data_IF_292774052340
#
_entry.id   IF_292774052340
#
_cell.length_a   1.000
_cell.length_b   1.000
_cell.length_c   1.000
_cell.angle_alpha   90.00
_cell.angle_beta   90.00
_cell.angle_gamma   90.00
#
_symmetry.space_group_name_H-M   'P 1'
#
loop_
_entity.id
_entity.type
_entity.pdbx_description
1 polymer ?
#
# COMPACT_ATOMS: atom_id res chain seq x y z
N UNK A 1 13.81 -29.03 -13.51
CA UNK A 1 14.68 -28.06 -14.03
C UNK A 1 15.50 -27.21 -12.93
N UNK A 2 16.65 -27.29 -12.40
CA UNK A 2 17.41 -26.52 -12.12
C UNK A 2 18.31 -25.50 -12.13
N UNK A 3 17.89 -24.40 -11.03
CA UNK A 3 18.89 -23.14 -11.73
C UNK A 3 20.17 -23.55 -11.92
N UNK A 4 21.16 -22.82 -12.83
CA UNK A 4 22.22 -22.82 -12.98
C UNK A 4 23.47 -22.06 -12.05
N UNK A 5 21.76 -21.20 -11.45
CA UNK A 5 22.91 -20.09 -10.16
C UNK A 5 22.69 -20.71 -8.93
N UNK A 6 23.65 -20.15 -7.98
CA UNK A 6 23.69 -20.66 -6.74
C UNK A 6 22.42 -19.80 -6.40
N UNK A 7 21.58 -20.37 -5.38
CA UNK A 7 20.48 -19.99 -4.06
C UNK A 7 20.88 -20.18 -2.87
N UNK A 8 21.08 -19.17 -2.48
CA UNK A 8 20.97 -19.52 -0.82
C UNK A 8 19.49 -19.09 0.47
N UNK A 9 19.82 -19.76 1.45
CA UNK A 9 19.05 -20.35 2.28
C UNK A 9 17.88 -18.79 2.21
N UNK A 10 18.10 -17.49 2.25
CA UNK A 10 17.24 -16.36 2.32
C UNK A 10 16.68 -16.01 1.26
N UNK A 11 17.44 -16.13 -0.33
CA UNK A 11 17.17 -15.55 -1.30
C UNK A 11 15.33 -15.46 -1.51
N UNK A 12 15.06 -14.61 -2.05
CA UNK A 12 14.08 -13.79 -2.23
C UNK A 12 13.91 -13.78 -3.48
N UNK A 13 12.89 -14.32 -4.53
CA UNK A 13 12.32 -14.09 -6.00
C UNK A 13 11.12 -13.29 -6.16
N UNK A 14 10.67 -12.07 -5.90
CA UNK A 14 9.39 -11.35 -5.70
C UNK A 14 8.45 -11.58 -6.84
N UNK A 15 9.15 -11.94 -8.42
CA UNK A 15 8.14 -12.08 -9.58
C UNK A 15 7.74 -13.36 -9.56
N UNK A 16 8.26 -14.82 -8.55
CA UNK A 16 7.41 -15.72 -8.23
C UNK A 16 6.60 -16.21 -7.61
N UNK A 17 6.01 -14.62 -7.03
CA UNK A 17 4.85 -14.95 -5.83
C UNK A 17 3.92 -14.40 -7.11
N UNK A 18 4.07 -14.19 -8.35
CA UNK A 18 3.21 -14.48 -9.12
C UNK A 18 1.97 -16.18 -9.64
N UNK A 19 2.59 -16.75 -9.38
CA UNK A 19 2.53 -18.20 -9.47
C UNK A 19 1.97 -19.01 -7.66
N UNK A 20 2.72 -18.26 -6.52
CA UNK A 20 2.04 -18.85 -5.48
C UNK A 20 1.03 -18.49 -4.53
N UNK A 21 0.73 -16.89 -5.16
CA UNK A 21 -0.60 -15.91 -4.63
C UNK A 21 -1.64 -16.84 -4.85
N UNK A 22 -2.27 -17.94 -6.13
CA UNK A 22 -2.91 -18.58 -6.42
C UNK A 22 -4.22 -17.73 -6.57
N UNK A 23 -4.29 -16.98 -7.37
CA UNK A 23 -5.60 -15.64 -7.47
C UNK A 23 -6.21 -16.24 -8.63
N UNK A 24 -7.15 -16.57 -8.80
CA UNK A 24 -7.87 -16.60 -10.13
C UNK A 24 -8.03 -15.61 -11.22
N UNK A 25 -8.08 -15.89 -12.00
CA UNK A 25 -7.79 -14.94 -13.20
C UNK A 25 -8.65 -13.17 -13.08
N UNK A 26 -9.40 -13.24 -12.61
CA UNK A 26 -10.15 -11.58 -12.53
C UNK A 26 -9.23 -11.12 -11.29
N UNK A 27 -9.22 -11.84 -10.15
CA UNK A 27 -7.89 -11.60 -9.10
C UNK A 27 -6.72 -11.11 -9.21
N UNK A 28 -6.11 -11.71 -10.41
CA UNK A 28 -5.05 -11.81 -10.62
C UNK A 28 -4.77 -10.48 -11.52
N UNK A 29 -5.68 -10.22 -12.38
CA UNK A 29 -5.84 -9.13 -13.18
C UNK A 29 -5.91 -7.64 -11.94
N UNK A 30 -6.67 -7.77 -11.71
CA UNK A 30 -6.72 -6.67 -10.37
C UNK A 30 -5.62 -6.23 -9.74
N UNK A 31 -4.89 -7.45 -8.79
CA UNK A 31 -3.53 -7.24 -8.26
C UNK A 31 -2.19 -6.90 -9.44
N UNK A 32 -2.24 -7.25 -10.49
CA UNK A 32 -1.33 -6.59 -11.12
C UNK A 32 -1.61 -5.28 -11.30
N UNK A 33 -3.05 -4.89 -11.68
CA UNK A 33 -2.91 -3.53 -12.03
C UNK A 33 -2.89 -2.58 -11.20
N UNK A 34 -2.72 -3.03 -9.72
CA UNK A 34 -2.59 -1.81 -8.23
C UNK A 34 -1.30 -2.74 -7.77
N UNK A 35 -0.45 -3.85 -7.94
CA UNK A 35 0.03 -4.21 -7.02
C UNK A 35 1.46 -4.66 -7.98
N UNK A 36 1.37 -4.57 -9.06
CA UNK A 36 2.51 -5.10 -9.56
C UNK A 36 3.76 -5.05 -8.99
N UNK A 37 4.24 -4.07 -8.64
CA UNK A 37 5.40 -3.10 -7.85
C UNK A 37 5.65 -4.23 -6.53
N UNK A 38 4.53 -5.26 -6.28
CA UNK A 38 5.06 -6.39 -5.07
C UNK A 38 6.04 -7.55 -6.10
N UNK A 39 5.45 -7.77 -7.09
CA UNK A 39 6.33 -8.20 -7.90
C UNK A 39 8.12 -8.22 -8.56
N UNK A 40 8.19 -6.79 -7.82
CA UNK A 40 9.71 -5.95 -8.14
C UNK A 40 10.92 -6.30 -6.93
N UNK A 41 11.71 -6.55 -7.73
CA UNK A 41 12.90 -6.50 -6.27
C UNK A 41 12.99 -4.71 -5.72
N UNK A 42 12.80 -4.18 -6.14
CA UNK A 42 12.69 -2.75 -6.44
C UNK A 42 12.31 -1.95 -5.32
N UNK A 43 11.15 -2.68 -5.23
CA UNK A 43 10.12 -2.02 -3.72
C UNK A 43 10.25 -2.56 -2.65
N UNK A 44 10.56 -3.89 -2.02
CA UNK A 44 11.63 -4.44 -1.22
C UNK A 44 12.50 -4.53 -0.99
N UNK A 45 14.03 -3.96 -1.82
CA UNK A 45 14.97 -3.50 -1.32
C UNK A 45 14.25 -1.66 -0.54
N UNK A 46 13.47 -0.62 -1.62
CA UNK A 46 12.93 0.27 -0.74
C UNK A 46 12.69 0.13 0.60
N UNK A 47 11.73 -0.34 0.68
CA UNK A 47 11.17 -0.63 2.00
C UNK A 47 12.54 -1.48 3.44
N UNK A 48 13.07 -2.34 2.82
CA UNK A 48 14.47 -2.97 3.67
C UNK A 48 14.98 -1.46 3.68
N UNK A 49 15.61 -0.51 3.06
CA UNK A 49 16.29 0.71 3.35
C UNK A 49 15.54 1.57 3.91
N UNK A 50 14.26 1.66 4.06
CA UNK A 50 13.23 2.56 4.76
C UNK A 50 13.36 2.30 6.59
N UNK A 51 12.79 0.99 6.56
CA UNK A 51 12.99 0.19 7.73
C UNK A 51 14.07 0.41 8.45
N UNK A 52 15.77 -0.06 7.97
CA UNK A 52 16.76 0.09 8.45
C UNK A 52 16.98 1.78 8.83
N UNK A 53 16.53 2.81 7.88
CA UNK A 53 16.30 4.48 8.12
C UNK A 53 15.56 4.72 9.25
N UNK A 54 15.16 3.90 9.89
CA UNK A 54 13.85 3.73 11.38
C UNK A 54 12.97 4.70 10.85
N UNK A 55 12.12 4.17 9.45
CA UNK A 55 10.59 4.64 8.93
C UNK A 55 9.71 3.66 9.64
N UNK A 56 8.80 4.35 10.31
CA UNK A 56 7.27 3.65 10.37
C UNK A 56 6.59 4.03 9.78
N UNK A 57 5.99 2.64 8.97
CA UNK A 57 4.77 2.60 7.79
C UNK A 57 3.74 2.83 8.60
N UNK A 58 2.88 3.72 8.50
CA UNK A 58 1.55 4.02 9.09
C UNK A 58 0.45 3.55 8.17
N UNK A 59 -0.13 2.11 8.38
CA UNK A 59 -1.18 1.13 7.96
C UNK A 59 -2.63 1.83 8.71
N UNK A 60 -3.51 2.89 8.46
CA UNK A 60 -4.51 3.22 8.94
C UNK A 60 -5.40 1.73 8.89
N UNK A 61 -6.26 1.90 9.88
CA UNK A 61 -6.96 0.52 9.81
C UNK A 61 -8.70 0.76 9.30
N UNK A 62 -8.25 1.85 8.65
CA UNK A 62 -9.30 2.30 7.90
C UNK A 62 -9.58 2.88 6.70
N UNK A 63 -10.58 3.07 5.58
CA UNK A 63 -10.01 4.06 4.78
C UNK A 63 -9.92 5.11 4.93
N UNK A 64 -9.47 6.13 3.80
CA UNK A 64 -8.72 7.56 4.00
C UNK A 64 -10.29 8.38 4.19
N UNK A 65 -11.37 8.26 3.39
CA UNK A 65 -12.71 8.89 3.65
C UNK A 65 -13.59 8.62 5.32
N UNK A 66 -12.99 7.81 6.11
CA UNK A 66 -13.33 7.86 7.73
C UNK A 66 -12.34 7.86 8.45
N UNK A 67 -10.83 8.91 7.80
CA UNK A 67 -9.88 9.81 8.95
C UNK A 67 -11.04 10.61 9.29
N UNK A 68 -10.57 11.12 10.41
CA UNK A 68 -11.09 12.56 11.01
C UNK A 68 -10.50 13.48 10.46
N UNK A 69 -11.21 14.48 9.85
CA UNK A 69 -10.21 15.57 9.61
C UNK A 69 -9.50 16.74 10.43
N UNK A 70 -7.77 17.01 11.01
CA UNK A 70 -7.93 17.39 11.44
C UNK A 70 -8.14 19.07 11.99
N UNK A 71 -8.53 19.26 13.65
CA UNK A 71 -9.34 19.77 13.98
C UNK A 71 -8.95 21.48 13.72
N UNK A 72 -7.60 21.74 13.11
CA UNK A 72 -7.08 22.71 12.53
C UNK A 72 -7.69 23.73 11.93
N UNK A 73 -8.98 22.95 11.24
CA UNK A 73 -9.45 23.12 10.11
C UNK A 73 -11.08 24.20 10.47
N UNK A 74 -11.29 24.10 11.95
CA UNK A 74 -12.39 24.69 12.44
C UNK A 74 -11.72 26.39 11.84
N UNK A 75 -12.98 27.08 11.19
CA UNK A 75 -12.57 28.75 11.13
C UNK A 75 -12.68 29.09 12.46
N UNK A 76 -12.35 30.23 12.34
CA UNK A 76 -12.16 31.00 14.17
C UNK A 76 -13.93 31.49 14.89
N UNK A 77 -14.96 30.93 13.50
CA UNK A 77 -16.34 31.09 13.98
C UNK A 77 -16.72 29.42 14.50
N UNK A 78 -16.14 28.57 14.67
CA UNK A 78 -16.63 27.32 15.47
C UNK A 78 -17.37 26.78 14.32
N UNK A 79 -17.39 26.87 12.95
CA UNK A 79 -17.88 25.89 12.10
C UNK A 79 -17.38 24.83 11.30
N UNK A 80 -17.75 23.84 11.63
CA UNK A 80 -16.74 22.04 10.81
C UNK A 80 -17.42 22.51 9.72
N UNK A 81 -16.16 22.61 8.96
CA UNK A 81 -16.23 22.90 7.10
C UNK A 81 -17.11 21.49 6.67
N UNK A 82 -16.86 20.71 7.54
CA UNK A 82 -17.26 19.14 6.99
C UNK A 82 -19.02 19.40 6.92
N UNK A 83 -19.57 19.97 7.38
CA UNK A 83 -21.03 20.10 7.53
C UNK A 83 -21.39 20.82 6.80
N UNK A 84 -20.44 21.87 6.01
CA UNK A 84 -21.18 22.56 4.55
C UNK A 84 -21.01 21.63 3.70
N UNK A 85 -20.13 20.82 3.22
CA UNK A 85 -20.05 19.76 1.95
C UNK A 85 -21.15 18.54 1.81
N UNK A 86 -21.56 18.12 2.98
CA UNK A 86 -22.64 17.07 3.41
C UNK A 86 -23.54 17.63 2.93
N UNK A 87 -23.93 18.90 3.00
CA UNK A 87 -25.23 19.60 3.28
C UNK A 87 -25.34 20.01 1.66
N UNK A 88 -24.08 20.05 0.78
CA UNK A 88 -24.77 20.60 -0.62
C UNK A 88 -24.80 19.81 -1.73
N UNK A 89 -24.30 18.41 -1.57
CA UNK A 89 -24.28 17.64 -2.93
C UNK A 89 -23.88 17.73 -3.86
N UNK A 90 -22.59 18.53 -4.24
CA UNK A 90 -21.56 18.19 -5.31
C UNK A 90 -20.52 17.68 -5.23
#
# INVERSE_FOLDING_TARGET
AEPWFAVDKYDVFPQEFRYFLGLPEPLRREFLDHHADLLTVGYWLDVQRRLRGGELFHLPPYAEHKRLVEADSFDRSGVNICELDYRLGV
#
